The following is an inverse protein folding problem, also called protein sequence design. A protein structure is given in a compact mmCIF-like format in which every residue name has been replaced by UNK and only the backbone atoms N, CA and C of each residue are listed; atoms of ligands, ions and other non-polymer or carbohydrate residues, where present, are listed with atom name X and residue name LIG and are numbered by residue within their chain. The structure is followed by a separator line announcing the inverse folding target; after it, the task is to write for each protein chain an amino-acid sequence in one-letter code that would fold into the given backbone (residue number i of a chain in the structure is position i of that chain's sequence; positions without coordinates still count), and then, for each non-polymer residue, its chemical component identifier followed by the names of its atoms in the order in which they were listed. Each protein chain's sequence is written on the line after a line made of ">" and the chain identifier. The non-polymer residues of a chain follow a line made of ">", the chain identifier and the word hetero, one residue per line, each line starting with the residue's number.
data_IF_808274225654
#
_entry.id   IF_808274225654
#
_cell.length_a   1.000
_cell.length_b   1.000
_cell.length_c   1.000
_cell.angle_alpha   90.00
_cell.angle_beta   90.00
_cell.angle_gamma   90.00
#
_symmetry.space_group_name_H-M   'P 1'
#
loop_
_entity.id
_entity.type
_entity.pdbx_description
1 polymer ?
#
# COMPACT_ATOMS: atom_id res chain seq x y z
N UNK A 1 13.37 19.06 11.22
CA UNK A 1 14.36 17.64 11.69
C UNK A 1 14.11 16.40 10.01
N UNK A 2 15.07 16.13 9.62
CA UNK A 2 15.21 15.44 8.48
C UNK A 2 15.59 14.18 9.16
N UNK A 3 14.56 12.68 8.17
CA UNK A 3 14.77 11.46 8.42
C UNK A 3 15.54 11.39 7.21
N UNK A 4 16.33 10.58 7.73
CA UNK A 4 17.56 9.41 6.77
C UNK A 4 17.32 7.69 7.14
N UNK A 5 17.17 7.31 5.94
CA UNK A 5 17.27 5.72 5.34
C UNK A 5 18.09 5.13 5.08
N UNK A 6 19.14 4.38 5.47
CA UNK A 6 20.19 3.76 4.37
C UNK A 6 19.63 3.37 2.73
N UNK A 7 20.41 3.55 1.96
CA UNK A 7 20.17 3.24 0.52
C UNK A 7 20.18 2.02 0.31
N UNK A 8 19.18 0.84 -0.30
CA UNK A 8 19.95 -0.38 -0.91
C UNK A 8 21.46 -0.68 -1.59
N UNK A 9 21.81 -1.42 -1.04
CA UNK A 9 23.40 -1.33 -0.98
C UNK A 9 24.30 -0.77 -0.32
N UNK A 10 23.65 0.38 0.41
CA UNK A 10 24.28 1.53 0.68
C UNK A 10 25.60 0.96 1.97
N UNK A 11 26.84 1.07 1.97
CA UNK A 11 27.71 0.69 3.23
C UNK A 11 27.60 1.05 4.39
N UNK A 12 27.20 1.07 5.83
CA UNK A 12 27.31 1.38 6.31
C UNK A 12 28.37 2.67 6.86
N UNK A 13 29.81 2.68 6.34
CA UNK A 13 30.25 3.35 6.48
C UNK A 13 30.24 4.65 5.52
N UNK A 14 29.52 4.37 4.49
CA UNK A 14 28.94 5.43 3.51
C UNK A 14 27.46 6.13 4.27
N UNK A 15 26.96 5.59 4.61
CA UNK A 15 25.60 6.03 5.44
C UNK A 15 25.98 6.69 6.48
N UNK A 16 27.29 6.56 7.46
CA UNK A 16 27.29 7.05 8.57
C UNK A 16 27.84 8.46 7.70
N UNK A 17 28.71 8.84 6.91
CA UNK A 17 29.17 10.03 6.45
C UNK A 17 28.14 10.64 6.22
N UNK A 18 26.92 10.49 5.41
CA UNK A 18 25.63 11.34 4.97
C UNK A 18 25.44 11.30 6.25
N UNK A 19 24.95 10.65 7.08
CA UNK A 19 24.81 11.14 8.88
C UNK A 19 25.40 12.39 8.85
N UNK A 20 26.59 11.93 9.07
CA UNK A 20 27.72 13.31 9.11
C UNK A 20 27.38 14.37 8.84
N UNK A 21 27.46 14.30 7.43
CA UNK A 21 27.40 16.06 6.31
C UNK A 21 26.06 16.47 7.04
N UNK A 22 25.13 16.11 7.18
CA UNK A 22 23.91 16.36 7.63
C UNK A 22 23.89 17.88 8.94
N UNK A 23 23.44 18.80 8.54
CA UNK A 23 23.55 19.85 9.67
C UNK A 23 21.86 19.75 10.29
N UNK A 24 21.74 19.53 11.43
CA UNK A 24 20.41 20.19 12.97
C UNK A 24 19.98 18.35 13.24
N UNK A 25 18.37 18.23 13.49
CA UNK A 25 18.58 17.26 14.15
C UNK A 25 17.82 16.10 13.01
N UNK A 26 18.23 14.90 13.67
CA UNK A 26 18.50 13.43 12.15
C UNK A 26 17.57 12.41 12.94
N UNK A 27 17.04 12.20 12.05
CA UNK A 27 15.99 10.73 12.76
C UNK A 27 16.60 9.64 11.64
N UNK A 28 17.22 8.62 12.53
CA UNK A 28 17.73 7.27 11.77
C UNK A 28 16.64 6.30 11.63
N UNK A 29 16.43 5.52 10.60
CA UNK A 29 15.29 4.64 10.39
C UNK A 29 15.92 3.61 9.85
N UNK A 30 16.49 2.74 10.86
CA UNK A 30 16.77 1.60 10.90
C UNK A 30 15.97 0.29 10.88
N UNK A 31 14.44 0.21 10.71
CA UNK A 31 13.59 -0.82 11.04
C UNK A 31 13.50 -1.05 9.31
N UNK A 32 13.56 -2.97 9.43
CA UNK A 32 13.17 -3.20 7.43
C UNK A 32 14.65 -3.18 7.14
N UNK A 33 15.70 -2.69 7.13
CA UNK A 33 16.83 -2.28 6.77
C UNK A 33 17.72 -3.69 7.34
N UNK A 34 18.42 -4.86 7.03
CA UNK A 34 18.58 -6.12 6.87
C UNK A 34 19.36 -6.71 8.27
N UNK A 35 18.24 -7.87 8.23
CA UNK A 35 18.77 -9.06 9.35
C UNK A 35 20.05 -9.22 9.11
N UNK A 36 20.86 -8.97 8.37
CA UNK A 36 22.36 -9.05 8.46
C UNK A 36 23.22 -8.27 9.14
N UNK A 37 22.96 -7.32 9.21
CA UNK A 37 23.04 -5.88 10.10
C UNK A 37 23.26 -6.55 11.51
N UNK A 38 21.56 -6.77 11.99
CA UNK A 38 21.62 -6.99 13.33
C UNK A 38 22.24 -8.42 14.03
N UNK A 39 22.84 -9.11 12.88
CA UNK A 39 23.30 -10.57 13.41
C UNK A 39 24.51 -10.13 13.25
N UNK A 40 25.60 -9.06 12.62
CA UNK A 40 27.12 -8.88 12.37
C UNK A 40 27.63 -7.67 13.62
N UNK A 41 27.45 -8.42 14.92
CA UNK A 41 28.18 -7.75 16.12
C UNK A 41 29.26 -6.73 15.78
N UNK A 42 30.41 -6.43 14.72
CA UNK A 42 31.10 -5.66 14.87
C UNK A 42 31.02 -4.84 13.99
N UNK A 43 30.21 -4.94 13.17
CA UNK A 43 29.84 -3.70 12.11
C UNK A 43 28.71 -2.99 12.91
N UNK A 44 27.89 -3.50 13.40
CA UNK A 44 27.02 -2.57 14.19
C UNK A 44 27.72 -1.62 15.22
N UNK A 45 28.99 -2.89 16.06
CA UNK A 45 29.63 -2.15 17.18
C UNK A 45 30.25 -0.72 16.37
N UNK A 46 30.95 -0.70 15.57
CA UNK A 46 31.35 0.15 14.42
C UNK A 46 30.20 1.65 14.53
N UNK A 47 29.54 0.87 14.00
CA UNK A 47 28.32 2.08 13.61
C UNK A 47 27.70 3.06 14.73
N UNK A 48 27.74 2.02 15.91
CA UNK A 48 26.77 2.95 16.98
C UNK A 48 28.35 3.61 17.48
N UNK A 49 29.41 3.66 17.26
CA UNK A 49 31.00 4.15 17.86
C UNK A 49 30.86 5.42 17.11
N UNK A 50 30.96 5.63 16.02
CA UNK A 50 30.51 6.76 15.49
C UNK A 50 29.52 7.62 15.20
N UNK A 51 28.10 7.16 15.83
CA UNK A 51 27.07 7.54 15.90
C UNK A 51 27.17 8.35 17.20
N UNK A 52 27.57 7.57 18.46
CA UNK A 52 27.81 8.37 19.29
C UNK A 52 28.26 9.69 19.55
N UNK A 53 28.97 9.96 18.38
CA UNK A 53 29.91 11.21 18.39
C UNK A 53 28.69 12.22 18.09
N UNK A 54 27.98 11.96 17.73
CA UNK A 54 26.97 13.04 17.02
C UNK A 54 25.42 12.32 17.81
N UNK A 55 25.72 11.42 18.99
CA UNK A 55 23.96 11.68 19.58
C UNK A 55 23.02 12.81 19.91
N UNK A 56 23.70 13.41 20.38
CA UNK A 56 22.83 14.88 20.88
C UNK A 56 21.94 14.98 20.24
N UNK A 57 22.03 14.83 19.03
CA UNK A 57 21.21 15.84 17.59
C UNK A 57 20.58 14.44 16.71
N UNK A 58 20.80 12.48 16.88
CA UNK A 58 20.29 12.03 16.58
C UNK A 58 19.25 11.41 17.43
N UNK A 59 18.37 10.79 16.81
CA UNK A 59 17.22 9.96 17.43
C UNK A 59 17.19 8.62 16.05
N UNK A 60 17.07 7.35 16.50
CA UNK A 60 16.89 6.26 15.82
C UNK A 60 15.88 5.43 16.22
N UNK A 61 15.11 5.02 15.13
CA UNK A 61 14.06 4.92 15.02
C UNK A 61 14.16 3.47 14.81
N UNK A 62 13.99 1.82 15.50
CA UNK A 62 14.51 0.03 15.31
C UNK A 62 13.20 -0.21 16.02
N UNK A 63 12.99 -1.57 15.69
CA UNK A 63 12.18 -2.39 16.39
C UNK A 63 13.18 -3.52 16.98
N UNK A 64 14.39 -3.84 16.37
CA UNK A 64 15.29 -4.61 16.03
C UNK A 64 15.67 -4.46 17.63
N UNK A 65 15.46 -5.17 18.89
CA UNK A 65 16.05 -5.10 20.25
C UNK A 65 17.10 -5.27 20.17
N UNK A 66 18.11 -6.38 19.82
CA UNK A 66 19.31 -5.86 19.99
C UNK A 66 20.35 -4.51 20.18
N UNK A 67 19.62 -4.15 18.38
CA UNK A 67 19.67 -2.87 18.29
C UNK A 67 19.73 -1.93 19.36
N UNK A 68 18.54 -1.73 20.05
CA UNK A 68 17.92 -1.14 21.05
C UNK A 68 18.75 -1.22 22.54
N UNK A 69 18.73 -1.88 22.48
CA UNK A 69 19.50 -2.32 23.54
C UNK A 69 21.09 -2.20 23.90
N UNK A 70 21.73 -1.88 22.66
CA UNK A 70 23.23 -1.37 22.30
C UNK A 70 23.47 -0.04 22.07
N UNK A 71 21.79 0.15 21.55
CA UNK A 71 22.00 1.93 21.54
C UNK A 71 21.75 2.43 22.49
N UNK A 72 20.83 1.89 23.52
CA UNK A 72 20.71 2.89 24.70
C UNK A 72 21.74 2.61 25.54
N UNK A 73 22.49 1.73 25.76
CA UNK A 73 23.71 1.02 26.53
C UNK A 73 24.76 2.58 26.36
N UNK A 74 24.89 3.01 25.09
CA UNK A 74 25.93 3.85 24.70
C UNK A 74 24.94 5.80 25.08
N UNK A 75 23.74 5.44 25.00
CA UNK A 75 22.86 6.99 25.54
C UNK A 75 22.53 7.75 24.67
N UNK A 76 22.19 6.99 22.93
CA UNK A 76 21.04 7.15 22.37
C UNK A 76 19.98 7.18 22.05
N UNK A 77 18.79 8.03 22.08
CA UNK A 77 17.43 8.08 22.15
C UNK A 77 17.13 7.26 21.19
N UNK A 78 16.29 5.98 21.46
CA UNK A 78 15.81 5.41 20.52
C UNK A 78 14.33 5.16 20.51
N UNK A 79 13.18 5.16 19.51
CA UNK A 79 12.14 5.43 19.56
C UNK A 79 11.85 3.66 19.16
N UNK A 80 11.02 3.07 20.07
CA UNK A 80 10.56 1.59 19.08
C UNK A 80 8.97 1.43 18.78
N UNK A 81 8.17 2.66 19.63
CA UNK A 81 7.00 2.73 19.23
C UNK A 81 6.15 3.46 18.16
N UNK A 82 5.44 3.22 16.91
CA UNK A 82 4.87 3.94 16.17
C UNK A 82 4.21 5.11 16.27
N UNK A 83 3.13 4.54 17.49
CA UNK A 83 2.77 5.97 18.21
C UNK A 83 3.99 7.45 18.31
N UNK A 84 4.71 7.33 18.91
CA UNK A 84 5.93 8.21 19.20
C UNK A 84 6.70 8.63 17.66
N UNK A 85 7.02 7.67 16.95
CA UNK A 85 7.41 7.91 15.70
C UNK A 85 6.17 9.08 14.78
N UNK A 86 4.85 8.61 14.76
CA UNK A 86 4.20 9.43 14.25
C UNK A 86 3.80 10.74 14.42
N UNK A 87 3.69 11.05 16.25
CA UNK A 87 3.51 12.39 17.06
C UNK A 87 5.28 13.12 16.80
N UNK A 88 6.28 12.48 16.36
CA UNK A 88 7.59 13.49 16.04
C UNK A 88 7.58 13.80 14.55
N UNK A 89 7.10 13.10 13.31
CA UNK A 89 6.90 13.23 12.29
C UNK A 89 5.40 13.59 11.66
N UNK A 90 5.10 14.04 12.73
CA UNK A 90 3.54 14.31 12.33
C UNK A 90 3.52 15.51 10.90
N UNK A 91 3.99 16.32 11.05
CA UNK A 91 4.71 17.31 10.00
C UNK A 91 5.85 17.49 8.80
N UNK A 92 5.92 16.23 8.78
CA UNK A 92 7.32 15.85 8.06
C UNK A 92 6.76 15.41 6.92
N UNK A 93 7.52 15.63 5.49
CA UNK A 93 7.39 15.29 4.35
C UNK A 93 7.49 13.79 4.16
N UNK A 94 8.46 13.33 5.07
CA UNK A 94 9.01 11.91 5.04
C UNK A 94 8.54 10.87 5.74
N UNK A 95 7.22 11.73 5.98
CA UNK A 95 6.16 10.94 7.32
C UNK A 95 5.76 9.21 6.13
N UNK A 96 5.08 9.12 5.76
CA UNK A 96 4.13 8.09 4.74
C UNK A 96 5.42 6.86 4.48
N UNK A 97 6.96 7.52 4.16
CA UNK A 97 7.38 6.49 3.97
C UNK A 97 8.28 5.76 5.45
N UNK A 98 8.33 7.00 5.87
CA UNK A 98 9.33 6.25 6.81
C UNK A 98 8.05 5.56 7.70
N UNK A 99 6.63 5.89 8.04
CA UNK A 99 6.20 4.84 8.58
C UNK A 99 5.79 3.26 8.00
N UNK A 100 6.14 3.64 6.86
CA UNK A 100 6.05 1.87 5.57
C UNK A 100 7.15 1.32 6.25
N UNK A 101 8.28 1.62 6.07
CA UNK A 101 9.59 0.66 6.30
C UNK A 101 9.53 0.62 8.00
N UNK A 102 9.23 1.36 8.97
CA UNK A 102 8.93 1.10 10.26
C UNK A 102 7.97 0.27 10.65
N UNK A 103 6.87 0.12 9.82
CA UNK A 103 5.62 -0.45 10.28
C UNK A 103 4.78 -1.33 8.92
N UNK A 104 5.41 -2.60 8.23
CA UNK A 104 4.90 -2.24 7.13
C UNK A 104 3.22 -2.73 7.17
N UNK A 105 3.17 -3.50 8.65
CA UNK A 105 1.67 -4.33 9.00
C UNK A 105 0.39 -2.94 9.06
N UNK A 106 1.02 -1.97 9.80
CA UNK A 106 0.71 -0.65 10.16
C UNK A 106 0.13 0.08 8.78
N UNK A 107 0.94 0.08 7.78
CA UNK A 107 0.59 0.67 6.67
C UNK A 107 -0.17 -0.20 5.58
N UNK A 108 0.04 -1.60 5.69
CA UNK A 108 -1.07 -2.48 5.39
C UNK A 108 -2.45 -2.43 6.02
N UNK A 109 -2.52 -1.91 7.02
CA UNK A 109 -3.86 -1.76 7.50
C UNK A 109 -4.73 -0.47 7.28
N UNK A 110 -3.70 0.41 7.30
CA UNK A 110 -3.76 1.90 6.87
C UNK A 110 -4.40 1.87 5.45
N UNK A 111 -3.79 1.15 4.86
CA UNK A 111 -4.05 1.33 3.17
C UNK A 111 -5.48 0.50 3.39
N UNK A 112 -5.72 -0.46 3.94
CA UNK A 112 -6.63 -1.36 3.75
C UNK A 112 -8.32 -0.75 4.31
N UNK A 113 -8.38 -0.01 5.15
CA UNK A 113 -9.22 0.80 5.97
C UNK A 113 -9.25 1.94 5.05
N UNK A 114 -8.45 2.47 4.84
CA UNK A 114 -8.34 3.52 3.45
C UNK A 114 -9.32 3.51 2.39
N UNK A 115 -9.09 2.26 1.92
CA UNK A 115 -10.14 1.58 0.49
C UNK A 115 -10.83 1.21 0.51
N UNK A 116 -11.50 0.65 2.46
CA UNK A 116 -12.75 0.46 2.91
C UNK A 116 -13.24 1.41 3.33
N UNK A 117 -13.00 2.94 3.58
CA UNK A 117 -13.37 3.72 3.72
C UNK A 117 -14.18 5.08 2.79
N UNK A 118 -13.15 5.11 1.56
CA UNK A 118 -13.28 5.69 0.13
C UNK A 118 -14.86 4.91 -0.26
N UNK A 119 -15.69 3.43 0.43
CA UNK A 119 -16.62 3.38 -0.01
C UNK A 119 -16.61 2.49 -1.28
N UNK A 120 -15.13 2.09 -2.13
CA UNK A 120 -14.77 1.63 -3.50
C UNK A 120 -14.82 -0.44 -2.92
N UNK A 121 -14.77 -0.42 -1.56
CA UNK A 121 -14.70 -1.69 -1.13
C UNK A 121 -16.01 -2.21 0.18
N UNK A 122 -17.38 -1.23 -0.06
CA UNK A 122 -18.11 -1.69 1.20
C UNK A 122 -18.57 -2.78 0.21
N UNK A 123 -18.64 -4.57 0.35
CA UNK A 123 -19.13 -5.15 -0.23
C UNK A 123 -20.35 -5.51 -0.31
N UNK A 124 -21.50 -4.98 0.61
CA UNK A 124 -22.61 -4.42 -0.75
C UNK A 124 -22.64 -3.71 -2.03
N UNK A 125 -21.90 -2.43 -1.66
CA UNK A 125 -22.38 -1.95 -3.31
C UNK A 125 -21.39 -2.27 -4.54
N UNK A 126 -20.15 -3.44 -4.40
CA UNK A 126 -19.74 -3.97 -5.59
C UNK A 126 -20.64 -4.80 -5.97
N UNK A 127 -21.18 -5.75 -5.01
CA UNK A 127 -22.23 -6.63 -5.71
C UNK A 127 -23.29 -6.25 -5.87
N UNK A 128 -24.10 -4.76 -5.93
CA UNK A 128 -24.81 -4.49 -6.66
C UNK A 128 -24.35 -3.60 -8.07
N UNK A 129 -22.81 -3.22 -8.11
CA UNK A 129 -22.73 -2.65 -9.41
C UNK A 129 -22.33 -3.87 -10.31
N UNK A 130 -22.10 -4.95 -9.93
CA UNK A 130 -21.62 -6.20 -10.26
C UNK A 130 -23.06 -6.91 -11.02
N UNK A 131 -23.91 -6.77 -10.36
CA UNK A 131 -25.45 -7.24 -10.43
C UNK A 131 -25.98 -6.13 -11.75
N UNK A 132 -25.63 -4.87 -11.62
CA UNK A 132 -26.12 -4.39 -12.71
C UNK A 132 -25.07 -4.38 -14.39
N UNK A 133 -24.04 -4.68 -14.05
CA UNK A 133 -23.19 -5.11 -15.00
C UNK A 133 -23.72 -5.89 -15.78
N UNK A 134 -23.78 -7.21 -15.05
CA UNK A 134 -24.11 -8.84 -15.75
C UNK A 134 -25.63 -8.68 -16.46
N UNK A 135 -26.49 -7.68 -15.54
CA UNK A 135 -27.60 -7.55 -16.25
C UNK A 135 -27.73 -6.94 -17.44
N UNK A 136 -27.09 -5.56 -17.35
CA UNK A 136 -26.69 -4.89 -18.79
C UNK A 136 -26.02 -5.16 -20.09
N UNK A 137 -24.74 -6.08 -19.67
CA UNK A 137 -24.30 -6.79 -20.61
C UNK A 137 -25.48 -7.64 -21.24
N UNK A 138 -26.05 -8.40 -20.01
CA UNK A 138 -26.93 -9.77 -20.58
C UNK A 138 -27.88 -9.12 -21.94
N UNK A 139 -28.67 -7.97 -21.35
CA UNK A 139 -29.75 -7.09 -21.60
C UNK A 139 -29.38 -6.61 -23.60
N UNK A 140 -28.01 -6.07 -23.34
CA UNK A 140 -27.40 -5.53 -24.69
C UNK A 140 -26.89 -7.05 -25.15
N UNK A 141 -26.28 -7.88 -24.77
CA UNK A 141 -25.88 -9.16 -25.33
C UNK A 141 -27.15 -9.99 -26.50
N UNK A 142 -28.64 -10.08 -25.83
CA UNK A 142 -29.36 -9.94 -26.34
C UNK A 142 -30.24 -9.52 -27.12
N UNK A 143 -30.20 -8.41 -26.77
CA UNK A 143 -30.95 -7.35 -27.93
C UNK A 143 -29.91 -7.20 -29.28
N UNK A 144 -28.52 -7.25 -29.07
CA UNK A 144 -27.34 -6.95 -30.31
C UNK A 144 -27.23 -8.04 -31.21
N UNK A 145 -27.44 -9.38 -30.53
CA UNK A 145 -26.85 -10.75 -30.65
C UNK A 145 -27.78 -11.47 -31.20
N UNK A 146 -28.95 -11.96 -30.23
CA UNK A 146 -29.96 -13.02 -30.04
C UNK A 146 -30.81 -12.32 -30.83
N UNK A 147 -31.39 -11.26 -30.84
CA UNK A 147 -32.95 -10.75 -31.64
C UNK A 147 -32.31 -10.89 -32.99
N UNK A 148 -31.47 -10.37 -33.51
CA UNK A 148 -30.96 -10.25 -35.20
C UNK A 148 -30.84 -11.67 -35.52
N UNK A 149 -30.22 -12.65 -34.65
CA UNK A 149 -30.02 -13.71 -35.21
C UNK A 149 -31.37 -14.82 -34.58
N UNK A 150 -32.81 -14.37 -34.32
CA UNK A 150 -33.83 -15.11 -34.68
C UNK A 150 -34.64 -15.32 -35.55
N UNK A 151 -34.09 -16.32 -35.99
CA UNK A 151 -35.31 -16.90 -37.61
C UNK A 151 -37.10 -16.81 -37.15
N UNK A 152 -37.70 -16.25 -37.80
CA UNK A 152 -39.06 -15.45 -37.72
C UNK A 152 -39.63 -16.15 -38.68
N UNK A 153 -39.96 -17.72 -38.21
CA UNK A 153 -40.43 -18.69 -38.79
C UNK A 153 -42.20 -18.12 -39.12
N UNK A 154 -42.56 -17.28 -40.41
CA UNK A 154 -44.09 -16.98 -40.33
C UNK A 154 -44.56 -18.43 -41.40
N UNK A 155 -45.08 -18.75 -40.62
CA UNK A 155 -45.88 -19.96 -41.16
C UNK A 155 -47.51 -19.39 -41.51
N UNK A 156 -47.77 -19.75 -42.96
CA UNK A 156 -49.30 -19.23 -43.77
C UNK A 156 -50.10 -20.09 -42.89
N UNK A 157 -51.44 -19.25 -42.34
CA UNK A 157 -52.84 -20.20 -42.07
C UNK A 157 -53.35 -20.80 -43.23
N UNK A 158 -53.61 -22.18 -43.09
CA UNK A 158 -54.12 -22.83 -43.88
C UNK A 158 -55.90 -22.53 -44.48
N UNK A 159 -55.95 -21.18 -43.74
CA UNK A 159 -57.71 -21.15 -43.97
C UNK A 159 -57.93 -20.76 -45.54
N UNK A 160 -58.29 -22.04 -46.01
CA UNK A 160 -59.01 -21.51 -47.85
C UNK A 160 -60.48 -20.76 -47.20
N UNK A 161 -59.86 -19.63 -47.18
CA UNK A 161 -61.28 -18.50 -47.48
C UNK A 161 -61.59 -18.86 -49.04
N UNK A 162 -62.70 -19.80 -49.15
CA UNK A 162 -63.42 -19.57 -50.97
C UNK A 162 -64.21 -18.90 -51.31
N UNK A 163 -63.46 -17.54 -51.70
CA UNK A 163 -64.52 -16.17 -52.34
C UNK A 163 -65.25 -17.05 -53.30
N UNK A 164 -66.43 -17.24 -53.54
CA UNK A 164 -67.03 -17.43 -54.11
C UNK A 164 -67.91 -15.95 -55.23
N UNK A 165 -66.87 -15.82 -56.42
CA UNK A 165 -66.82 -14.54 -56.98
C UNK A 165 -68.12 -14.36 -58.00
N UNK A 166 -69.59 -14.42 -57.78
CA UNK A 166 -70.69 -14.15 -58.64
C UNK A 166 -70.19 -13.15 -59.41
N UNK A 167 -70.21 -13.45 -61.02
CA UNK A 167 -70.23 -12.36 -62.13
C UNK A 167 -71.18 -12.52 -62.53
N UNK A 168 -72.04 -10.84 -62.34
CA UNK A 168 -73.17 -10.81 -62.99
C UNK A 168 -72.58 -9.77 -64.01
#
# INVERSE_FOLDING_TARGET
>A
MKVLFPNDGESWSAFVRRVQAEQGSVLLLLSGFDLFFARNKKERALFLDEIVKISSRIRIATKERKLVQDARKKGIRVIEKVTDLKNLLSDNESYDEAIRIFSPAVWQQRLRNNLQSMGLLSLPRLRVWLLILITGVLFFFVLFKLLPSAEIIVTPRQETITQTANIF
#
